data_IF_810855996271
#
_entry.id   IF_810855996271
#
_cell.length_a   1.000
_cell.length_b   1.000
_cell.length_c   1.000
_cell.angle_alpha   90.00
_cell.angle_beta   90.00
_cell.angle_gamma   90.00
#
_symmetry.space_group_name_H-M   'P 1'
#
loop_
_entity.id
_entity.type
_entity.pdbx_description
1 polymer ?
#
# COMPACT_ATOMS: atom_id res chain seq x y z
N UNK A 1 -1.38 28.44 -16.99
CA UNK A 1 -1.52 29.81 -17.56
C UNK A 1 0.04 29.94 -17.88
N UNK A 2 0.19 30.34 -19.24
CA UNK A 2 1.20 31.16 -19.83
C UNK A 2 1.07 32.39 -19.93
N UNK A 3 2.42 32.66 -19.33
CA UNK A 3 2.73 34.57 -19.44
C UNK A 3 4.09 34.62 -20.03
N UNK A 4 3.52 35.44 -21.23
CA UNK A 4 5.35 35.73 -21.98
C UNK A 4 5.41 37.08 -21.03
N UNK A 5 6.43 37.30 -20.42
CA UNK A 5 6.89 38.81 -19.77
C UNK A 5 8.23 38.94 -20.71
N UNK A 6 8.12 40.29 -21.45
CA UNK A 6 9.62 40.85 -21.94
C UNK A 6 10.09 41.54 -20.96
N UNK A 7 11.36 40.24 -21.10
CA UNK A 7 12.74 40.92 -20.42
C UNK A 7 13.74 41.76 -20.83
N UNK A 8 14.02 42.90 -21.05
CA UNK A 8 15.40 43.50 -21.23
C UNK A 8 16.59 42.86 -20.59
N UNK A 9 17.21 42.47 -21.21
CA UNK A 9 18.69 42.16 -20.84
C UNK A 9 19.73 43.14 -20.11
N UNK A 10 19.41 44.05 -21.10
CA UNK A 10 20.28 45.36 -20.39
C UNK A 10 19.40 45.67 -19.13
N UNK A 11 18.80 45.36 -18.64
CA UNK A 11 18.23 45.94 -17.39
C UNK A 11 18.88 45.20 -16.45
N UNK A 12 19.69 43.92 -16.60
CA UNK A 12 20.02 43.21 -15.50
C UNK A 12 21.57 43.31 -15.40
N UNK A 13 22.03 44.14 -15.87
CA UNK A 13 23.68 44.65 -15.85
C UNK A 13 23.51 46.34 -15.72
N UNK A 14 24.04 46.88 -14.49
CA UNK A 14 23.80 47.99 -14.23
C UNK A 14 25.14 48.96 -15.37
N UNK A 15 26.08 48.17 -15.82
CA UNK A 15 27.41 48.68 -17.02
C UNK A 15 27.16 48.62 -17.94
N UNK A 16 25.95 47.94 -18.60
CA UNK A 16 26.08 47.75 -19.89
C UNK A 16 24.40 48.76 -20.04
N UNK A 17 23.36 49.08 -19.29
CA UNK A 17 22.81 50.06 -18.89
C UNK A 17 23.49 51.37 -18.99
N UNK A 18 24.33 51.49 -18.22
CA UNK A 18 25.41 52.79 -18.68
C UNK A 18 25.88 53.33 -19.77
N UNK A 19 26.47 51.83 -20.49
CA UNK A 19 26.90 51.87 -21.74
C UNK A 19 25.47 52.48 -22.56
N UNK A 20 24.45 51.64 -22.73
CA UNK A 20 23.52 52.07 -23.64
C UNK A 20 22.84 53.75 -23.62
N UNK A 21 22.56 53.80 -22.50
CA UNK A 21 22.30 55.30 -22.03
C UNK A 21 23.47 56.28 -22.50
N UNK A 22 24.74 56.27 -22.58
CA UNK A 22 25.90 56.94 -23.11
C UNK A 22 25.67 56.74 -24.55
N UNK A 23 25.47 55.51 -25.20
CA UNK A 23 25.46 55.54 -26.75
C UNK A 23 24.30 56.50 -27.35
N UNK A 24 23.42 56.41 -26.84
CA UNK A 24 22.16 57.11 -26.75
C UNK A 24 22.37 58.57 -26.60
N UNK A 25 23.28 58.71 -25.82
CA UNK A 25 23.01 60.59 -25.66
C UNK A 25 24.42 61.08 -26.53
N UNK A 26 25.39 60.10 -26.85
CA UNK A 26 26.34 60.41 -27.71
C UNK A 26 25.56 60.95 -29.07
N UNK A 27 24.66 59.65 -29.37
CA UNK A 27 23.98 59.95 -30.98
C UNK A 27 23.21 60.94 -31.14
N UNK A 28 22.38 61.32 -30.21
CA UNK A 28 21.95 62.70 -30.21
C UNK A 28 22.69 63.98 -30.08
N UNK A 29 23.60 64.03 -29.23
CA UNK A 29 24.82 65.23 -29.57
C UNK A 29 25.27 65.21 -30.73
N UNK A 30 25.52 64.14 -31.25
CA UNK A 30 26.06 63.80 -33.04
C UNK A 30 25.29 64.44 -33.94
N UNK A 31 23.86 64.06 -33.75
CA UNK A 31 22.78 64.46 -34.69
C UNK A 31 22.35 65.84 -34.57
N UNK A 32 22.70 66.66 -32.96
CA UNK A 32 22.21 67.95 -32.97
C UNK A 32 23.10 68.60 -33.61
N UNK A 33 25.00 68.30 -33.67
CA UNK A 33 25.94 68.97 -34.27
C UNK A 33 25.97 69.21 -35.73
N UNK A 34 25.68 67.81 -36.65
CA UNK A 34 25.46 67.63 -37.82
C UNK A 34 23.96 68.36 -38.32
N UNK A 35 23.17 68.23 -37.75
CA UNK A 35 21.88 69.52 -37.81
C UNK A 35 22.05 70.96 -38.12
N UNK A 36 22.51 70.97 -37.05
CA UNK A 36 23.99 72.55 -37.12
C UNK A 36 24.50 73.32 -38.16
N UNK A 37 24.95 72.00 -38.74
CA UNK A 37 25.76 72.11 -39.69
C UNK A 37 24.99 72.15 -41.13
N UNK A 38 24.37 71.12 -41.34
CA UNK A 38 23.72 70.96 -42.34
C UNK A 38 22.75 71.90 -42.89
N UNK A 39 21.89 72.60 -41.63
CA UNK A 39 21.27 73.88 -41.89
C UNK A 39 22.06 74.91 -42.76
N UNK A 40 23.12 74.98 -42.84
CA UNK A 40 23.79 75.81 -43.50
C UNK A 40 24.33 75.55 -45.11
N UNK A 41 23.92 74.56 -45.38
CA UNK A 41 24.33 73.67 -46.84
C UNK A 41 23.65 73.73 -47.81
N UNK A 42 22.32 72.94 -46.71
CA UNK A 42 21.09 72.55 -47.58
C UNK A 42 19.89 72.92 -47.68
N UNK A 43 18.55 73.11 -48.25
CA UNK A 43 17.73 72.92 -48.39
C UNK A 43 16.94 72.36 -47.54
N UNK A 44 15.79 73.22 -46.16
CA UNK A 44 15.20 72.32 -45.20
C UNK A 44 14.40 71.30 -45.10
N UNK A 45 13.98 70.49 -46.61
CA UNK A 45 13.38 69.68 -47.35
C UNK A 45 14.19 68.35 -47.26
N UNK A 46 15.52 68.61 -47.34
CA UNK A 46 16.66 67.38 -47.49
C UNK A 46 16.85 67.00 -46.01
N UNK A 47 17.26 68.47 -45.40
CA UNK A 47 17.57 68.25 -44.17
C UNK A 47 16.90 67.58 -43.64
N UNK A 48 15.64 67.81 -43.34
CA UNK A 48 14.55 67.19 -42.54
C UNK A 48 14.40 65.43 -43.18
N UNK A 49 14.35 65.22 -43.82
CA UNK A 49 14.46 63.54 -44.32
C UNK A 49 15.61 62.75 -44.12
N UNK A 50 16.81 63.63 -44.11
CA UNK A 50 18.30 63.09 -43.58
C UNK A 50 17.94 63.13 -42.23
N UNK A 51 17.20 63.68 -41.30
CA UNK A 51 17.48 63.63 -39.48
C UNK A 51 16.33 62.56 -39.42
N UNK A 52 15.16 62.36 -40.38
CA UNK A 52 13.90 61.14 -40.69
C UNK A 52 15.08 59.87 -40.32
N UNK A 53 15.73 59.84 -41.73
CA UNK A 53 16.34 58.46 -41.53
C UNK A 53 17.45 58.29 -40.80
N UNK A 54 18.06 59.54 -39.74
CA UNK A 54 19.06 59.43 -38.95
C UNK A 54 18.49 58.35 -37.64
N UNK A 55 17.18 59.44 -37.38
CA UNK A 55 16.63 58.60 -36.11
C UNK A 55 16.23 57.53 -36.31
N UNK A 56 15.76 57.28 -37.32
CA UNK A 56 15.76 55.50 -37.48
C UNK A 56 16.76 54.58 -37.44
N UNK A 57 17.54 55.06 -37.83
CA UNK A 57 18.61 54.42 -37.83
C UNK A 57 19.04 54.41 -36.44
N UNK A 58 19.31 55.33 -35.29
CA UNK A 58 19.35 55.35 -34.07
C UNK A 58 18.15 54.47 -33.06
N UNK A 59 17.24 54.47 -33.59
CA UNK A 59 16.32 54.13 -32.91
C UNK A 59 16.67 52.54 -33.35
N UNK A 60 16.67 51.77 -34.31
CA UNK A 60 16.87 50.51 -35.24
C UNK A 60 18.09 50.11 -33.75
N UNK A 61 19.18 50.78 -34.03
CA UNK A 61 20.28 50.19 -33.36
C UNK A 61 20.66 50.41 -31.67
N UNK A 62 19.66 51.54 -30.70
CA UNK A 62 19.04 50.76 -29.67
C UNK A 62 18.05 50.19 -29.20
N UNK A 63 17.31 49.73 -30.21
CA UNK A 63 16.38 48.54 -30.19
C UNK A 63 17.40 46.98 -30.11
N UNK A 64 18.23 47.34 -30.99
CA UNK A 64 19.31 45.75 -31.08
C UNK A 64 19.67 45.96 -29.89
N UNK A 65 20.57 46.88 -29.08
CA UNK A 65 21.43 47.51 -27.96
C UNK A 65 20.40 46.56 -26.79
N UNK A 66 19.05 46.81 -26.65
CA UNK A 66 18.18 46.56 -25.56
C UNK A 66 18.17 44.84 -25.80
N UNK A 67 18.67 44.33 -26.71
CA UNK A 67 18.19 42.83 -26.91
C UNK A 67 17.29 42.30 -26.48
N UNK A 68 15.88 43.02 -26.85
CA UNK A 68 14.48 42.02 -26.27
C UNK A 68 14.58 40.67 -26.27
N UNK A 69 14.85 40.39 -25.04
CA UNK A 69 14.38 38.53 -25.46
C UNK A 69 13.31 38.19 -24.83
N UNK A 70 12.25 37.41 -25.47
CA UNK A 70 11.45 36.90 -25.44
C UNK A 70 11.49 35.47 -24.96
N UNK A 71 11.62 35.64 -23.39
CA UNK A 71 11.42 34.40 -22.61
C UNK A 71 10.44 34.03 -22.84
N UNK A 72 10.13 32.32 -22.89
CA UNK A 72 9.03 31.42 -22.13
C UNK A 72 9.71 30.72 -21.36
N UNK A 73 8.88 30.73 -20.14
CA UNK A 73 9.16 29.73 -19.30
C UNK A 73 8.07 28.87 -19.11
N UNK A 74 8.08 27.47 -19.81
CA UNK A 74 7.69 26.57 -19.43
C UNK A 74 7.77 25.80 -18.09
N UNK A 75 6.84 26.01 -17.34
CA UNK A 75 6.80 25.84 -15.88
C UNK A 75 6.34 24.37 -16.10
N UNK A 76 7.05 23.23 -16.70
CA UNK A 76 6.55 21.70 -16.31
C UNK A 76 6.14 21.27 -15.04
N UNK A 77 5.14 21.32 -14.54
CA UNK A 77 4.80 20.43 -13.11
C UNK A 77 5.35 19.23 -13.89
N UNK A 78 6.47 18.81 -13.07
CA UNK A 78 6.80 16.82 -13.09
C UNK A 78 5.72 16.59 -11.97
N UNK A 79 4.85 15.79 -12.51
CA UNK A 79 4.05 14.84 -11.67
C UNK A 79 4.91 13.89 -11.30
N UNK A 80 5.08 14.06 -10.31
CA UNK A 80 5.69 13.14 -9.24
C UNK A 80 5.21 11.80 -9.42
N UNK A 81 5.49 10.60 -9.40
CA UNK A 81 4.34 9.03 -9.29
C UNK A 81 4.90 8.93 -8.01
N UNK A 82 3.22 8.01 -7.74
CA UNK A 82 3.27 7.29 -6.42
C UNK A 82 3.49 5.86 -6.75
N UNK A 83 4.19 5.36 -5.89
CA UNK A 83 4.11 3.68 -6.15
C UNK A 83 3.02 3.33 -5.35
N UNK A 84 2.40 1.95 -5.96
CA UNK A 84 1.33 1.32 -5.11
C UNK A 84 1.99 0.10 -5.45
N UNK A 85 2.54 -0.94 -4.19
CA UNK A 85 2.61 -2.08 -4.18
C UNK A 85 1.82 -2.97 -3.91
N UNK A 86 1.26 -3.94 -4.07
CA UNK A 86 0.41 -4.95 -3.58
C UNK A 86 1.34 -6.26 -3.45
N UNK A 87 1.17 -6.73 -2.44
CA UNK A 87 1.35 -8.18 -2.16
C UNK A 87 0.35 -9.32 -3.11
N UNK A 88 1.25 -10.23 -3.59
CA UNK A 88 0.26 -11.11 -4.27
C UNK A 88 0.90 -12.89 -3.94
N UNK A 89 1.63 -12.62 -2.81
CA UNK A 89 1.72 -13.89 -2.20
C UNK A 89 0.35 -15.30 -1.29
N UNK A 90 0.75 -16.07 -1.53
CA UNK A 90 0.02 -17.42 -1.05
C UNK A 90 -0.93 -16.52 0.72
N UNK A 91 0.02 -15.90 1.44
CA UNK A 91 -0.60 -15.37 2.64
C UNK A 91 -1.64 -14.32 2.63
N UNK A 92 -1.16 -13.71 1.18
CA UNK A 92 -2.60 -12.84 0.71
C UNK A 92 -3.36 -13.35 0.27
N UNK A 93 -3.54 -14.95 0.10
CA UNK A 93 -4.84 -15.41 -0.35
C UNK A 93 -5.80 -16.22 0.65
N UNK A 94 -5.40 -16.09 1.96
CA UNK A 94 -5.73 -16.68 3.47
C UNK A 94 -7.15 -15.69 3.63
N UNK A 95 -7.97 -16.18 4.05
CA UNK A 95 -9.21 -15.65 4.76
C UNK A 95 -9.09 -15.65 6.36
N UNK A 96 -9.66 -13.98 6.91
CA UNK A 96 -9.42 -14.45 8.42
C UNK A 96 -10.73 -14.32 9.08
N UNK A 97 -11.10 -15.89 9.10
CA UNK A 97 -12.63 -15.54 9.41
C UNK A 97 -12.31 -15.69 10.82
N UNK A 98 -11.72 -16.21 12.03
CA UNK A 98 -11.23 -15.95 12.92
C UNK A 98 -11.02 -14.26 13.55
N UNK A 99 -11.16 -13.55 12.84
CA UNK A 99 -11.20 -11.91 13.51
C UNK A 99 -12.14 -11.45 14.25
N UNK A 100 -12.29 -10.72 15.08
CA UNK A 100 -12.88 -10.07 16.15
C UNK A 100 -14.26 -9.41 15.40
N UNK A 101 -15.55 -9.50 16.21
CA UNK A 101 -16.30 -8.54 15.43
C UNK A 101 -16.44 -7.28 15.40
N UNK A 102 -15.01 -6.34 16.01
CA UNK A 102 -14.74 -4.92 16.11
C UNK A 102 -13.93 -4.84 15.02
N UNK A 103 -12.68 -6.15 14.45
CA UNK A 103 -12.05 -6.03 13.20
C UNK A 103 -12.84 -5.71 12.23
N UNK A 104 -13.74 -7.25 11.87
CA UNK A 104 -15.09 -7.18 11.07
C UNK A 104 -16.15 -6.26 10.07
N UNK A 105 -16.27 -5.34 11.67
CA UNK A 105 -17.03 -3.84 11.73
C UNK A 105 -16.02 -2.95 11.28
N UNK A 106 -15.03 -2.67 11.34
CA UNK A 106 -14.24 -1.61 10.59
C UNK A 106 -13.77 -1.77 9.22
N UNK A 107 -13.52 -3.52 8.75
CA UNK A 107 -13.38 -3.99 7.78
C UNK A 107 -14.54 -3.84 6.82
N UNK A 108 -15.78 -3.84 7.02
CA UNK A 108 -17.48 -3.50 6.40
C UNK A 108 -17.36 -2.09 5.85
N UNK A 109 -16.79 -1.41 7.29
CA UNK A 109 -16.71 -0.05 6.88
C UNK A 109 -15.80 0.34 5.36
N UNK A 110 -14.62 0.00 5.98
CA UNK A 110 -13.62 0.60 4.84
C UNK A 110 -14.03 -0.19 3.81
N UNK A 111 -14.56 -0.93 3.57
CA UNK A 111 -15.05 -1.69 1.93
C UNK A 111 -16.61 -1.00 1.72
N UNK A 112 -16.85 -0.27 2.14
CA UNK A 112 -17.91 0.37 2.17
C UNK A 112 -19.64 -0.24 1.97
N UNK A 113 -19.17 -1.77 2.86
CA UNK A 113 -20.51 -2.62 2.67
C UNK A 113 -21.75 -1.79 3.87
N UNK A 114 -21.21 -1.04 4.86
CA UNK A 114 -21.84 -0.47 5.77
C UNK A 114 -21.25 1.38 5.93
N UNK A 115 -22.34 1.76 6.89
CA UNK A 115 -21.50 3.28 7.40
C UNK A 115 -22.17 4.05 6.61
N UNK A 116 -22.69 5.05 6.98
CA UNK A 116 -23.01 6.40 6.61
C UNK A 116 -22.88 7.61 7.51
N UNK A 117 -23.16 9.06 7.38
CA UNK A 117 -23.04 9.77 8.57
C UNK A 117 -23.95 9.72 9.40
N UNK A 118 -25.29 9.26 9.71
CA UNK A 118 -26.07 9.00 10.39
C UNK A 118 -25.87 7.55 11.11
N UNK A 119 -25.06 6.83 10.62
CA UNK A 119 -25.07 5.31 11.44
C UNK A 119 -23.35 5.60 11.71
N UNK A 120 -22.54 5.79 11.26
CA UNK A 120 -21.12 6.26 12.10
C UNK A 120 -21.00 5.66 13.28
N UNK A 121 -21.44 7.12 13.81
CA UNK A 121 -21.46 7.77 15.26
C UNK A 121 -21.79 6.25 16.22
N UNK A 122 -22.95 5.24 15.88
CA UNK A 122 -23.20 4.04 16.62
C UNK A 122 -22.38 3.14 15.95
N UNK A 123 -21.78 3.00 15.04
CA UNK A 123 -20.91 1.98 14.98
C UNK A 123 -19.80 2.24 15.59
N UNK A 124 -18.96 2.94 15.72
CA UNK A 124 -17.97 3.93 16.52
C UNK A 124 -17.98 2.76 18.09
N UNK A 125 -19.27 3.56 18.88
CA UNK A 125 -19.87 3.02 19.83
C UNK A 125 -20.04 1.49 19.50
N UNK A 126 -20.42 0.87 19.06
CA UNK A 126 -20.28 -0.97 19.10
C UNK A 126 -18.82 -1.27 19.01
N UNK A 127 -17.86 -1.15 17.73
CA UNK A 127 -16.23 -1.22 18.01
C UNK A 127 -16.27 -1.18 19.20
N UNK A 128 -16.06 0.25 20.47
CA UNK A 128 -15.71 0.50 21.25
C UNK A 128 -16.28 -0.50 22.11
N UNK A 129 -17.07 -0.91 22.16
CA UNK A 129 -17.99 -2.06 23.32
C UNK A 129 -17.36 -3.26 23.30
N UNK A 130 -16.85 -3.67 21.82
CA UNK A 130 -16.84 -5.11 21.70
C UNK A 130 -14.85 -5.11 22.01
N UNK A 131 -14.13 -3.68 21.28
CA UNK A 131 -12.83 -4.09 21.89
C UNK A 131 -12.90 -3.89 23.95
N UNK A 132 -13.57 -3.41 24.53
CA UNK A 132 -13.39 -3.56 25.95
C UNK A 132 -14.09 -5.04 26.11
N UNK A 133 -14.31 -5.72 25.40
CA UNK A 133 -15.07 -7.05 25.72
C UNK A 133 -16.67 -7.33 26.07
N UNK A 134 -17.21 -6.23 25.73
CA UNK A 134 -18.74 -5.78 25.98
C UNK A 134 -19.45 -6.09 24.86
N UNK A 135 -20.76 -6.47 25.64
CA UNK A 135 -21.86 -6.83 23.91
C UNK A 135 -22.45 -5.10 23.80
N UNK A 136 -22.35 -4.88 22.55
CA UNK A 136 -22.79 -3.47 22.28
C UNK A 136 -24.04 -3.07 22.63
N UNK A 137 -24.49 -2.10 22.97
CA UNK A 137 -25.74 -1.20 22.79
C UNK A 137 -26.57 -1.18 21.56
N UNK A 138 -27.38 -2.13 21.24
CA UNK A 138 -28.30 -2.22 19.94
C UNK A 138 -28.56 -1.06 19.31
N UNK A 139 -29.34 -0.68 20.30
CA UNK A 139 -30.45 0.27 20.13
C UNK A 139 -30.02 1.33 21.31
N UNK A 140 -29.85 2.95 21.27
CA UNK A 140 -29.93 3.63 21.63
C UNK A 140 -31.81 3.69 22.64
N UNK A 141 -31.26 4.42 24.22
CA UNK A 141 -32.59 4.79 24.66
C UNK A 141 -33.47 5.62 24.12
N UNK A 142 -32.89 6.73 23.52
CA UNK A 142 -33.48 7.98 22.57
C UNK A 142 -34.39 7.46 21.44
N UNK A 143 -33.70 6.17 20.94
CA UNK A 143 -34.61 6.10 19.73
C UNK A 143 -35.66 4.95 19.74
N UNK A 144 -36.11 4.76 20.87
CA UNK A 144 -37.68 4.26 21.11
C UNK A 144 -37.40 4.09 22.51
N UNK A 145 -38.90 4.31 22.73
CA UNK A 145 -39.30 4.00 24.20
C UNK A 145 -39.87 2.92 24.19
N UNK A 146 -40.66 2.35 23.14
CA UNK A 146 -41.42 0.66 22.66
C UNK A 146 -40.64 -0.18 23.00
N UNK A 147 -40.70 -1.38 23.69
CA UNK A 147 -39.87 -2.47 24.21
C UNK A 147 -39.84 -3.80 23.23
N UNK A 148 -41.19 -3.43 22.11
CA UNK A 148 -41.07 -4.53 21.49
C UNK A 148 -40.27 -3.97 20.39
N UNK A 149 -40.42 -2.88 19.99
CA UNK A 149 -39.87 -1.95 18.53
C UNK A 149 -38.39 -2.23 19.17
N UNK A 150 -37.92 -1.64 20.24
CA UNK A 150 -36.30 -1.75 21.01
C UNK A 150 -36.17 -3.50 20.37
N UNK A 151 -36.91 -4.24 20.74
CA UNK A 151 -36.38 -5.80 20.66
C UNK A 151 -36.05 -6.38 19.06
N UNK A 152 -37.21 -5.95 18.41
CA UNK A 152 -37.42 -5.74 16.87
C UNK A 152 -36.07 -5.67 15.99
N UNK A 153 -35.67 -3.91 16.37
CA UNK A 153 -34.59 -3.58 15.88
C UNK A 153 -33.21 -4.20 16.01
N UNK A 154 -32.93 -4.27 17.61
CA UNK A 154 -32.12 -4.84 18.00
C UNK A 154 -31.50 -6.36 17.29
N UNK A 155 -32.89 -7.16 16.93
CA UNK A 155 -32.94 -8.50 16.30
C UNK A 155 -32.38 -8.36 14.50
N UNK A 156 -33.20 -7.47 13.86
CA UNK A 156 -32.68 -6.45 12.73
C UNK A 156 -31.16 -6.41 12.69
N UNK A 157 -30.72 -5.96 13.63
CA UNK A 157 -29.31 -5.02 13.41
C UNK A 157 -28.45 -6.13 13.33
N UNK A 158 -28.56 -6.96 14.62
CA UNK A 158 -27.44 -8.38 14.53
C UNK A 158 -28.04 -9.18 13.32
N UNK A 159 -29.13 -9.73 12.90
CA UNK A 159 -29.00 -9.81 11.69
C UNK A 159 -28.49 -9.71 10.27
N UNK A 160 -27.74 -8.35 10.21
CA UNK A 160 -27.92 -7.46 8.78
C UNK A 160 -26.30 -7.70 9.21
N UNK A 161 -25.56 -7.63 10.58
CA UNK A 161 -24.26 -7.14 10.80
C UNK A 161 -23.61 -8.80 10.43
N UNK A 162 -24.33 -9.65 11.36
CA UNK A 162 -23.80 -11.63 11.18
C UNK A 162 -23.96 -12.04 9.36
N UNK A 163 -24.77 -11.33 8.24
CA UNK A 163 -24.69 -11.31 7.42
C UNK A 163 -23.56 -10.64 6.48
N UNK A 164 -23.60 -9.46 7.11
CA UNK A 164 -22.50 -8.98 6.38
C UNK A 164 -20.47 -9.85 6.99
N UNK A 165 -20.55 -10.22 8.04
CA UNK A 165 -19.38 -10.97 8.50
C UNK A 165 -19.11 -12.25 8.30
N UNK A 166 -20.31 -12.87 7.61
CA UNK A 166 -20.40 -14.01 6.90
C UNK A 166 -19.95 -14.14 5.81
N UNK A 167 -20.14 -12.52 4.77
CA UNK A 167 -19.54 -12.08 3.57
C UNK A 167 -18.58 -11.97 3.58
N UNK A 168 -17.77 -11.36 4.83
CA UNK A 168 -16.11 -11.00 5.36
C UNK A 168 -15.14 -12.18 5.32
N UNK A 169 -16.28 -12.86 5.88
CA UNK A 169 -15.33 -14.66 6.76
C UNK A 169 -14.59 -15.12 5.12
N UNK A 170 -15.51 -15.40 3.61
CA UNK A 170 -15.00 -15.80 2.68
C UNK A 170 -14.32 -14.61 1.61
N UNK A 171 -14.06 -13.67 2.14
CA UNK A 171 -12.64 -12.98 1.55
C UNK A 171 -11.31 -12.95 1.36
N UNK A 172 -10.87 -13.39 0.69
CA UNK A 172 -9.11 -13.32 0.66
C UNK A 172 -8.41 -11.75 0.67
N UNK A 173 -7.67 -11.77 1.89
CA UNK A 173 -7.04 -10.44 2.22
C UNK A 173 -6.54 -10.08 0.65
N UNK A 174 -5.96 -10.37 -0.11
CA UNK A 174 -6.00 -9.98 -1.67
C UNK A 174 -6.93 -9.51 -2.29
N UNK A 175 -8.32 -9.68 -2.47
CA UNK A 175 -9.37 -9.13 -2.49
C UNK A 175 -10.20 -8.06 -1.73
N UNK A 176 -9.76 -7.71 -0.48
CA UNK A 176 -9.80 -6.89 0.66
C UNK A 176 -9.18 -5.40 -0.07
N UNK A 177 -7.83 -5.95 -0.69
CA UNK A 177 -6.54 -4.72 -1.48
C UNK A 177 -7.27 -4.43 -2.81
N UNK A 178 -7.92 -5.36 -3.38
CA UNK A 178 -8.78 -4.78 -5.09
C UNK A 178 -9.23 -3.99 -4.66
N UNK A 179 -10.66 -4.39 -3.28
CA UNK A 179 -11.37 -3.64 -3.30
C UNK A 179 -11.16 -2.53 -2.82
N UNK A 180 -10.37 -2.26 -1.79
CA UNK A 180 -9.94 -0.77 -1.13
C UNK A 180 -9.13 -0.13 -2.42
N UNK A 181 -8.77 -0.56 -3.74
CA UNK A 181 -7.98 0.18 -4.42
C UNK A 181 -9.14 0.66 -5.58
N UNK A 182 -9.59 0.03 -5.98
CA UNK A 182 -11.33 -0.22 -6.98
C UNK A 182 -12.60 -0.11 -7.20
N UNK A 183 -13.10 -0.61 -5.84
CA UNK A 183 -14.39 -0.98 -6.01
C UNK A 183 -15.26 -0.09 -4.81
N UNK A 184 -14.76 0.64 -3.83
CA UNK A 184 -15.18 1.06 -3.00
C UNK A 184 -16.18 2.33 -3.41
N UNK A 185 -16.84 2.97 -2.51
CA UNK A 185 -17.28 4.39 -2.99
C UNK A 185 -16.14 5.74 -3.25
N UNK A 186 -15.15 5.53 -2.08
CA UNK A 186 -14.02 6.27 -2.96
C UNK A 186 -13.23 5.79 -3.13
N UNK A 187 -12.85 5.37 -4.38
CA UNK A 187 -11.59 4.32 -4.65
C UNK A 187 -10.48 4.83 -4.39
N UNK A 188 -9.15 4.02 -3.66
CA UNK A 188 -8.14 5.16 -3.39
C UNK A 188 -7.39 5.23 -4.63
N UNK A 189 -7.34 4.73 -5.79
CA UNK A 189 -6.65 4.95 -6.98
C UNK A 189 -6.99 5.73 -7.60
N UNK A 190 -8.06 6.25 -7.59
CA UNK A 190 -9.23 7.26 -7.74
C UNK A 190 -8.42 9.27 -7.05
N UNK A 191 -8.65 8.65 -5.61
CA UNK A 191 -7.88 9.62 -4.87
C UNK A 191 -6.49 10.23 -5.31
N UNK A 192 -5.53 8.93 -5.37
CA UNK A 192 -4.38 9.35 -5.69
C UNK A 192 -3.36 10.30 -6.89
N UNK A 193 -4.67 9.75 -8.16
CA UNK A 193 -4.59 10.12 -9.67
C UNK A 193 -4.42 11.77 -9.54
N UNK A 194 -4.99 12.61 -8.49
CA UNK A 194 -4.62 14.05 -8.41
C UNK A 194 -3.71 14.13 -7.90
N UNK A 195 -3.08 13.82 -7.31
CA UNK A 195 -1.33 13.84 -6.31
C UNK A 195 -0.04 13.35 -7.22
N UNK A 196 -0.64 12.31 -8.29
CA UNK A 196 0.86 12.30 -9.18
C UNK A 196 0.36 10.87 -10.09
N UNK A 197 1.73 10.40 -10.94
CA UNK A 197 1.15 9.18 -11.50
C UNK A 197 1.28 8.36 -10.90
N UNK A 198 -0.04 7.09 -10.69
CA UNK A 198 0.16 6.08 -9.79
C UNK A 198 0.72 5.40 -10.88
N UNK A 199 1.57 4.53 -10.38
CA UNK A 199 2.42 2.90 -10.80
C UNK A 199 2.09 2.10 -10.04
N UNK A 200 1.36 1.08 -10.47
CA UNK A 200 1.04 -0.14 -9.72
C UNK A 200 2.17 -1.06 -10.26
N UNK A 201 2.19 -1.80 -8.99
CA UNK A 201 3.61 -2.93 -9.25
C UNK A 201 2.72 -4.03 -8.23
N UNK A 202 2.95 -5.57 -8.60
CA UNK A 202 2.50 -6.41 -7.74
C UNK A 202 4.06 -6.88 -7.49
N UNK A 203 3.98 -7.77 -5.95
CA UNK A 203 5.45 -8.51 -5.75
C UNK A 203 4.78 -9.37 -5.00
N UNK A 204 5.91 -10.76 -5.58
CA UNK A 204 5.72 -12.18 -4.54
C UNK A 204 7.19 -13.16 -4.84
N UNK A 205 8.22 -12.13 -4.42
CA UNK A 205 9.68 -12.71 -4.42
C UNK A 205 10.20 -11.87 -5.56
N UNK A 206 9.50 -11.68 -6.88
CA UNK A 206 9.70 -10.66 -7.97
C UNK A 206 8.80 -9.61 -8.23
N UNK A 207 9.11 -8.38 -8.67
CA UNK A 207 8.31 -7.34 -9.16
C UNK A 207 7.34 -7.77 -10.35
N UNK A 208 6.36 -7.16 -10.46
CA UNK A 208 5.55 -6.98 -11.43
C UNK A 208 4.20 -5.82 -11.99
N UNK A 209 4.72 -5.09 -12.90
CA UNK A 209 4.29 -4.36 -13.16
C UNK A 209 2.59 -4.09 -13.42
N UNK A 210 1.38 -3.47 -13.08
CA UNK A 210 0.09 -4.08 -13.06
C UNK A 210 -0.57 -3.28 -13.55
N UNK A 211 -1.55 -3.28 -14.50
CA UNK A 211 -2.12 -2.15 -15.15
C UNK A 211 -3.59 -2.21 -14.29
N UNK A 212 -4.14 -0.69 -13.67
CA UNK A 212 -5.41 -0.28 -13.01
C UNK A 212 -6.46 -1.01 -13.30
N UNK A 213 -6.65 -1.47 -14.79
CA UNK A 213 -7.80 -1.87 -15.71
C UNK A 213 -8.08 -3.59 -15.10
N UNK A 214 -6.79 -3.73 -14.95
CA UNK A 214 -6.67 -5.57 -15.05
C UNK A 214 -6.28 -5.94 -13.88
N UNK A 215 -5.99 -4.91 -13.03
CA UNK A 215 -5.60 -5.23 -11.38
C UNK A 215 -6.13 -6.62 -10.81
N UNK A 216 -7.59 -6.69 -11.10
CA UNK A 216 -8.15 -7.52 -10.05
C UNK A 216 -7.83 -8.81 -11.20
N UNK A 217 -7.90 -8.84 -11.65
CA UNK A 217 -7.38 -10.06 -12.70
C UNK A 217 -5.69 -10.46 -12.09
N UNK A 218 -4.86 -9.54 -12.72
CA UNK A 218 -3.59 -10.01 -12.26
C UNK A 218 -2.89 -10.24 -10.49
N UNK A 219 -4.07 -9.53 -9.39
CA UNK A 219 -3.87 -9.88 -8.42
C UNK A 219 -4.06 -11.32 -8.02
N UNK A 220 -5.43 -11.85 -8.64
CA UNK A 220 -5.82 -13.18 -8.30
C UNK A 220 -5.60 -14.14 -9.30
N UNK A 221 -4.27 -14.14 -10.44
CA UNK A 221 -4.03 -14.98 -11.13
C UNK A 221 -2.59 -14.11 -11.70
N UNK A 222 -2.14 -14.06 -10.27
CA UNK A 222 -0.10 -13.18 -11.20
C UNK A 222 0.20 -14.50 -12.45
N UNK A 223 1.10 -13.62 -12.83
CA UNK A 223 1.59 -13.71 -14.01
C UNK A 223 2.66 -15.10 -13.23
N UNK A 224 2.96 -16.27 -14.11
CA UNK A 224 3.90 -17.64 -13.74
C UNK A 224 5.46 -17.07 -13.16
N UNK A 225 5.83 -16.10 -13.53
CA UNK A 225 7.31 -15.12 -13.13
C UNK A 225 7.18 -14.50 -11.65
N UNK A 226 5.64 -14.94 -10.65
CA UNK A 226 5.51 -14.25 -9.59
C UNK A 226 6.48 -15.97 -8.32
N UNK A 227 6.65 -15.16 -7.56
CA UNK A 227 7.19 -16.63 -6.52
C UNK A 227 5.77 -16.27 -5.67
N UNK A 228 5.01 -16.82 -5.59
CA UNK A 228 3.79 -16.76 -4.60
C UNK A 228 3.95 -17.00 -3.20
N UNK A 229 4.69 -18.54 -3.84
CA UNK A 229 5.38 -19.27 -1.93
C UNK A 229 6.02 -18.19 -0.80
N UNK A 230 6.35 -16.64 -1.49
CA UNK A 230 7.68 -15.94 -1.30
C UNK A 230 6.93 -14.88 -0.88
N UNK A 231 7.59 -13.82 0.04
CA UNK A 231 6.88 -12.88 0.50
C UNK A 231 8.14 -11.85 0.64
N UNK A 232 9.01 -11.14 -0.59
CA UNK A 232 9.56 -10.38 -0.35
C UNK A 232 9.20 -8.70 -0.40
N UNK A 233 9.07 -8.38 1.03
CA UNK A 233 8.71 -6.42 0.89
C UNK A 233 9.84 -5.67 0.96
N UNK A 234 11.19 -6.21 0.07
CA UNK A 234 12.07 -5.46 0.35
C UNK A 234 12.12 -5.00 -1.91
N UNK A 235 11.64 -5.81 -2.22
CA UNK A 235 11.31 -5.95 -3.86
C UNK A 235 10.00 -4.92 -3.58
N UNK A 236 8.98 -5.03 -3.26
CA UNK A 236 7.55 -4.30 -2.74
C UNK A 236 7.72 -2.59 -2.39
N UNK A 237 9.02 -2.67 -1.44
CA UNK A 237 10.06 -1.34 -1.56
C UNK A 237 10.52 -0.70 -2.76
N UNK A 238 10.94 -1.56 -3.73
CA UNK A 238 12.25 -1.14 -4.29
C UNK A 238 11.75 0.02 -5.17
N UNK A 239 12.46 1.27 -5.29
CA UNK A 239 11.77 2.07 -6.04
C UNK A 239 12.58 2.84 -7.08
N UNK A 240 14.19 1.96 -7.32
CA UNK A 240 14.97 2.71 -7.82
C UNK A 240 15.09 1.87 -8.82
N UNK A 241 14.19 1.70 -10.14
CA UNK A 241 14.82 1.85 -11.45
C UNK A 241 15.34 2.50 -12.37
N UNK A 242 16.23 2.62 -12.77
CA UNK A 242 17.48 3.54 -12.98
C UNK A 242 16.10 4.17 -14.19
N UNK A 243 15.68 3.47 -14.75
CA UNK A 243 14.79 3.40 -16.01
C UNK A 243 13.81 4.86 -16.00
N UNK A 244 13.29 5.16 -14.96
CA UNK A 244 12.12 6.36 -14.56
C UNK A 244 12.82 8.05 -14.49
N UNK A 245 12.83 8.59 -15.13
CA UNK A 245 12.92 9.94 -14.99
C UNK A 245 12.15 10.61 -14.17
N UNK A 246 10.98 10.06 -13.72
CA UNK A 246 9.96 11.12 -12.67
C UNK A 246 10.46 10.67 -11.20
N UNK A 247 10.46 11.78 -10.13
CA UNK A 247 10.64 11.36 -8.97
C UNK A 247 9.56 10.83 -8.30
N UNK A 248 9.35 9.54 -7.09
CA UNK A 248 8.82 8.94 -6.18
C UNK A 248 8.65 10.03 -5.05
N UNK A 249 7.22 10.29 -5.14
CA UNK A 249 6.48 11.34 -4.15
C UNK A 249 6.20 10.32 -2.96
N UNK A 250 5.87 8.83 -3.43
CA UNK A 250 5.73 8.16 -2.34
C UNK A 250 5.35 6.84 -2.63
N UNK A 251 5.38 5.56 -1.32
CA UNK A 251 5.13 4.36 -1.96
C UNK A 251 3.95 3.50 -0.85
N UNK A 252 2.83 3.64 -1.45
CA UNK A 252 2.26 2.60 -0.30
C UNK A 252 2.03 0.98 -0.31
N UNK A 253 1.95 0.38 0.55
CA UNK A 253 2.47 -1.15 0.29
C UNK A 253 1.24 -1.91 0.63
N UNK A 254 0.18 -2.44 0.01
CA UNK A 254 -0.80 -3.25 0.78
C UNK A 254 0.22 -4.65 1.20
N UNK A 255 -0.29 -5.45 2.28
CA UNK A 255 0.50 -6.61 2.48
C UNK A 255 0.28 -6.65 3.71
N UNK A 256 0.37 -8.12 4.37
CA UNK A 256 0.09 -8.94 5.48
C UNK A 256 1.07 -8.45 6.60
N UNK A 257 2.52 -8.01 6.04
CA UNK A 257 3.60 -7.77 6.96
C UNK A 257 4.32 -8.70 6.91
N UNK A 258 3.96 -10.14 6.71
CA UNK A 258 5.09 -10.70 6.18
C UNK A 258 6.37 -10.80 5.35
N UNK A 259 7.52 -11.25 5.92
CA UNK A 259 9.18 -11.68 5.12
C UNK A 259 9.40 -12.36 5.01
N UNK A 260 9.30 -13.52 4.18
CA UNK A 260 10.31 -14.63 4.31
C UNK A 260 11.50 -14.95 3.08
N UNK A 261 11.77 -13.98 2.37
CA UNK A 261 12.64 -14.47 1.36
C UNK A 261 13.34 -12.72 1.21
N UNK A 262 14.22 -12.61 0.21
CA UNK A 262 14.41 -11.41 -0.27
C UNK A 262 15.92 -10.77 0.55
N UNK A 263 16.00 -9.47 0.50
CA UNK A 263 16.97 -8.75 0.88
C UNK A 263 16.27 -7.51 2.08
N UNK A 264 16.63 -7.78 3.30
CA UNK A 264 16.26 -6.75 4.48
C UNK A 264 15.30 -5.74 3.98
N UNK A 265 14.12 -5.54 4.19
CA UNK A 265 13.49 -4.79 3.73
C UNK A 265 13.52 -3.32 4.83
N UNK A 266 14.51 -3.43 5.91
CA UNK A 266 14.66 -2.17 6.59
C UNK A 266 15.70 -1.37 6.08
N UNK A 267 16.52 -1.91 5.66
CA UNK A 267 17.48 -1.53 4.65
C UNK A 267 16.57 -0.72 3.15
N UNK A 268 15.96 -1.29 2.58
CA UNK A 268 15.18 -0.87 1.57
C UNK A 268 14.48 0.28 1.90
N UNK A 269 13.78 0.54 3.05
CA UNK A 269 13.02 1.62 3.71
C UNK A 269 14.04 2.88 4.17
N UNK A 270 15.15 2.16 4.85
CA UNK A 270 16.14 3.77 5.05
C UNK A 270 16.68 3.93 3.90
N UNK A 271 16.72 3.87 2.54
CA UNK A 271 17.27 4.13 1.12
C UNK A 271 15.85 5.18 1.24
N UNK A 272 15.07 4.86 1.20
CA UNK A 272 13.66 5.95 1.04
C UNK A 272 13.66 6.69 1.89
N UNK A 273 14.11 6.54 3.30
CA UNK A 273 14.26 7.42 4.29
C UNK A 273 15.35 8.69 3.63
N UNK A 274 16.06 8.16 3.36
CA UNK A 274 17.12 9.14 2.77
C UNK A 274 17.15 9.84 1.79
N UNK A 275 16.27 9.18 0.96
CA UNK A 275 15.61 9.78 -0.46
C UNK A 275 14.57 10.77 -0.30
N UNK A 276 13.97 10.88 1.14
CA UNK A 276 12.92 11.79 1.82
C UNK A 276 11.64 11.30 1.32
N UNK A 277 11.21 9.79 0.59
CA UNK A 277 10.23 9.24 -0.42
C UNK A 277 9.17 8.69 1.20
N UNK A 278 7.99 9.03 1.57
CA UNK A 278 7.55 8.52 2.64
C UNK A 278 6.70 7.12 2.12
N UNK A 279 6.72 6.30 3.28
CA UNK A 279 6.03 4.46 3.20
C UNK A 279 5.04 4.97 3.83
N UNK A 280 3.69 4.15 2.85
CA UNK A 280 2.49 4.27 3.85
C UNK A 280 2.23 2.39 3.81
N UNK A 281 2.40 1.74 4.56
CA UNK A 281 1.90 0.13 4.95
C UNK A 281 0.63 0.16 4.89
N UNK A 282 -0.29 -0.52 4.32
CA UNK A 282 -1.39 -0.41 4.60
C UNK A 282 -1.61 -2.05 4.79
N UNK A 283 -1.74 -2.19 6.36
CA UNK A 283 -1.37 -4.01 6.91
C UNK A 283 -3.12 -4.41 6.47
N UNK A 284 -2.79 -5.89 6.00
CA UNK A 284 -4.16 -6.48 5.77
C UNK A 284 -4.33 -7.95 6.68
N UNK A 285 -5.19 -8.19 7.28
CA UNK A 285 -5.89 -9.65 7.74
C UNK A 285 -5.87 -9.04 9.15
N UNK A 286 -5.70 -10.35 10.30
CA UNK A 286 -6.38 -10.25 11.65
C UNK A 286 -5.30 -9.74 12.59
N UNK A 287 -5.49 -9.16 13.36
CA UNK A 287 -4.31 -8.97 14.45
C UNK A 287 -4.22 -10.03 15.44
N UNK A 288 -5.69 -10.97 15.23
CA UNK A 288 -5.79 -11.91 16.28
C UNK A 288 -4.87 -13.28 15.52
N UNK A 289 -4.16 -14.04 16.04
CA UNK A 289 -3.46 -14.87 15.47
C UNK A 289 -4.56 -16.13 15.00
N UNK A 290 -4.75 -17.28 14.08
CA UNK A 290 -5.74 -18.05 13.63
C UNK A 290 -4.77 -19.19 15.07
N UNK A 291 -6.16 -20.21 15.62
CA UNK A 291 -5.36 -21.42 16.19
C UNK A 291 -5.03 -22.11 15.34
N UNK A 292 -4.19 -22.90 15.33
CA UNK A 292 -3.59 -23.59 14.99
C UNK A 292 -2.81 -24.94 15.32
N UNK A 293 -3.16 -25.91 15.10
CA UNK A 293 -2.99 -27.05 16.08
C UNK A 293 -1.93 -28.04 14.91
N UNK A 294 -0.68 -27.98 15.06
CA UNK A 294 0.19 -29.38 14.32
C UNK A 294 1.03 -29.98 14.93
N UNK A 295 1.08 -31.30 14.28
CA UNK A 295 2.48 -32.13 14.61
C UNK A 295 3.32 -31.41 14.36
N UNK A 296 4.46 -30.75 14.92
CA UNK A 296 5.72 -30.48 14.75
C UNK A 296 6.69 -31.70 14.47
N UNK A 297 7.43 -32.49 15.28
CA UNK A 297 8.11 -33.73 15.17
C UNK A 297 7.57 -34.82 15.84
N UNK A 298 7.95 -35.97 15.17
CA UNK A 298 8.17 -37.38 16.11
C UNK A 298 9.18 -38.17 15.58
N UNK A 299 9.49 -38.76 17.35
CA UNK A 299 10.55 -39.45 16.90
C UNK A 299 10.24 -40.91 17.94
N UNK A 300 10.55 -41.91 16.94
CA UNK A 300 10.48 -43.23 17.10
C UNK A 300 11.36 -43.85 16.53
N UNK A 301 11.85 -45.10 17.12
CA UNK A 301 12.67 -46.02 17.00
C UNK A 301 12.32 -46.60 15.63
N UNK A 302 12.67 -47.12 14.20
CA UNK A 302 12.15 -47.58 12.84
C UNK A 302 12.58 -49.09 13.06
N UNK A 303 12.83 -49.54 13.88
CA UNK A 303 12.73 -50.92 14.02
C UNK A 303 12.87 -51.59 15.77
N UNK A 304 12.50 -52.58 15.90
CA UNK A 304 12.13 -53.12 17.01
C UNK A 304 11.70 -54.17 17.36
N UNK A 305 12.24 -55.27 18.45
CA UNK A 305 12.18 -56.39 18.66
C UNK A 305 10.22 -56.81 19.06
N UNK A 306 10.47 -57.94 18.67
CA UNK A 306 9.05 -58.76 19.05
C UNK A 306 8.58 -58.78 20.28
N UNK A 307 7.75 -58.31 21.11
CA UNK A 307 7.26 -58.27 22.45
C UNK A 307 8.44 -56.64 23.28
N UNK A 308 8.61 -56.00 22.38
CA UNK A 308 9.39 -54.76 22.92
C UNK A 308 8.36 -53.45 23.37
N UNK A 309 8.29 -52.85 23.76
CA UNK A 309 7.59 -51.38 23.95
C UNK A 309 7.87 -50.12 23.58
N UNK A 310 8.30 -50.23 22.90
CA UNK A 310 8.89 -48.80 22.26
C UNK A 310 8.49 -47.23 22.64
N UNK A 311 9.03 -46.36 23.17
CA UNK A 311 8.11 -45.14 23.31
C UNK A 311 7.64 -44.62 21.61
N UNK A 312 7.25 -43.76 21.39
CA UNK A 312 6.67 -43.20 20.49
C UNK A 312 6.52 -41.74 20.90
N UNK A 313 7.33 -40.23 20.49
CA UNK A 313 7.59 -39.34 21.37
C UNK A 313 6.94 -38.31 20.05
N UNK A 314 6.05 -37.48 20.60
CA UNK A 314 5.40 -36.62 19.55
C UNK A 314 5.18 -35.20 20.10
N UNK A 315 6.00 -34.27 18.90
CA UNK A 315 5.85 -32.54 19.51
C UNK A 315 4.57 -32.23 18.91
N UNK A 316 3.90 -31.47 19.52
CA UNK A 316 2.46 -30.80 19.38
C UNK A 316 3.25 -29.44 19.44
N UNK A 317 2.40 -28.50 18.52
CA UNK A 317 2.39 -27.15 18.38
C UNK A 317 1.12 -26.65 18.81
N UNK A 318 0.63 -25.83 19.64
CA UNK A 318 -0.79 -25.67 20.23
C UNK A 318 -1.02 -23.74 20.37
N UNK A 319 -0.96 -23.18 18.81
CA UNK A 319 -0.90 -21.88 19.04
C UNK A 319 -2.83 -21.86 18.89
N UNK A 320 -3.16 -20.35 19.90
CA UNK A 320 -3.96 -20.20 20.65
C UNK A 320 -5.31 -21.33 21.06
N UNK A 321 -4.41 -22.26 21.54
CA UNK A 321 -5.51 -23.62 22.53
C UNK A 321 -4.91 -22.94 23.94
N UNK A 322 -4.69 -22.05 24.60
CA UNK A 322 -3.93 -21.97 26.04
C UNK A 322 -5.49 -22.30 26.74
N UNK A 323 -4.79 -22.95 28.12
CA UNK A 323 -6.09 -23.38 28.87
C UNK A 323 -7.02 -24.05 28.71
N UNK A 324 -6.65 -25.35 27.03
CA UNK A 324 -7.65 -25.90 26.61
C UNK A 324 -6.69 -27.52 26.25
N UNK A 325 -7.94 -28.38 26.50
CA UNK A 325 -7.69 -29.96 26.64
C UNK A 325 -7.79 -29.84 24.65
N UNK A 326 -6.44 -30.74 24.77
CA UNK A 326 -6.56 -31.00 23.17
C UNK A 326 -5.99 -32.02 23.41
N UNK A 327 -6.75 -32.99 22.72
CA UNK A 327 -6.56 -34.77 22.54
C UNK A 327 -5.73 -34.74 21.06
N UNK A 328 -4.83 -35.79 21.70
CA UNK A 328 -4.20 -36.65 20.37
C UNK A 328 -4.43 -37.92 20.44
N UNK A 329 -4.50 -38.54 19.43
CA UNK A 329 -4.93 -40.08 19.11
C UNK A 329 -4.24 -40.47 18.23
N UNK A 330 -3.58 -42.06 18.42
CA UNK A 330 -2.64 -42.79 17.73
C UNK A 330 -3.34 -44.24 16.80
N UNK A 331 -3.16 -44.24 16.12
CA UNK A 331 -4.02 -45.20 15.85
C UNK A 331 -3.09 -46.97 14.51
N UNK A 332 -3.33 -47.57 15.06
CA UNK A 332 -2.56 -48.69 13.92
C UNK A 332 -3.18 -48.79 12.88
N UNK A 333 -2.72 -49.04 11.66
CA UNK A 333 -3.38 -49.71 10.68
C UNK A 333 -4.22 -50.81 10.59
N UNK A 334 -5.32 -51.04 10.44
CA UNK A 334 -5.98 -52.32 10.08
C UNK A 334 -6.36 -52.79 12.11
N UNK A 335 -5.95 -52.51 12.85
CA UNK A 335 -6.51 -52.84 13.94
C UNK A 335 -6.66 -51.30 14.99
N UNK A 336 -7.72 -51.09 14.94
CA UNK A 336 -8.78 -49.76 15.86
C UNK A 336 -8.98 -50.28 17.04
N UNK A 337 -8.61 -51.43 17.60
CA UNK A 337 -8.98 -51.80 18.89
C UNK A 337 -7.46 -51.42 19.66
N UNK A 338 -6.64 -51.02 18.84
CA UNK A 338 -5.43 -50.65 19.29
C UNK A 338 -5.02 -48.87 19.32
N UNK A 339 -6.07 -48.52 19.49
CA UNK A 339 -6.85 -47.09 19.30
C UNK A 339 -5.96 -46.29 20.87
N UNK A 340 -5.18 -45.55 21.20
CA UNK A 340 -4.53 -45.14 21.62
C UNK A 340 -4.98 -43.31 21.95
N UNK A 341 -5.46 -42.86 23.23
CA UNK A 341 -5.86 -41.65 23.14
C UNK A 341 -4.83 -40.45 24.52
N UNK A 342 -4.75 -39.53 24.29
CA UNK A 342 -3.81 -38.74 25.36
C UNK A 342 -4.45 -37.18 24.76
N UNK A 343 -4.31 -37.00 26.24
CA UNK A 343 -5.11 -35.24 26.42
C UNK A 343 -4.44 -34.66 27.07
N UNK A 344 -3.77 -33.38 26.81
CA UNK A 344 -2.81 -32.24 27.22
C UNK A 344 -3.53 -30.84 27.16
N UNK A 345 -3.54 -30.29 28.22
CA UNK A 345 -3.33 -28.58 28.60
C UNK A 345 -2.21 -27.92 27.49
N UNK A 346 -3.09 -27.55 26.51
CA UNK A 346 -1.73 -26.31 25.72
C UNK A 346 -1.73 -25.38 26.75
N UNK A 347 -0.40 -24.95 27.08
CA UNK A 347 0.05 -23.60 27.43
C UNK A 347 0.65 -22.63 26.06
N UNK A 348 0.87 -23.19 24.92
CA UNK A 348 1.32 -21.76 24.01
C UNK A 348 2.22 -22.33 23.32
N UNK A 349 3.36 -23.32 24.81
CA UNK A 349 4.36 -23.67 24.07
C UNK A 349 4.52 -24.83 23.05
N UNK A 350 5.42 -25.76 22.33
CA UNK A 350 5.67 -26.76 21.71
C UNK A 350 5.42 -28.14 23.08
N UNK A 351 4.89 -28.92 23.07
CA UNK A 351 4.76 -29.86 24.28
C UNK A 351 4.89 -31.24 23.81
N UNK A 352 5.59 -32.42 24.34
CA UNK A 352 5.98 -33.39 24.15
C UNK A 352 5.17 -34.57 24.62
N UNK A 353 4.09 -35.09 23.99
CA UNK A 353 3.26 -36.49 24.03
C UNK A 353 3.79 -38.10 23.77
N UNK A 354 4.04 -38.92 24.58
CA UNK A 354 4.38 -39.83 24.25
C UNK A 354 3.60 -40.97 24.57
N UNK A 355 3.65 -42.09 23.36
CA UNK A 355 2.61 -43.31 23.17
C UNK A 355 3.33 -44.62 23.17
N UNK A 356 2.75 -45.21 24.23
CA UNK A 356 4.06 -46.67 23.77
C UNK A 356 2.86 -47.62 22.45
N UNK A 357 4.24 -47.61 22.21
CA UNK A 357 3.64 -49.00 20.93
C UNK A 357 4.01 -50.16 21.09
N UNK A 358 2.89 -51.17 20.87
CA UNK A 358 3.00 -52.91 21.11
C UNK A 358 3.62 -53.24 19.97
N UNK A 359 4.51 -54.23 20.12
CA UNK A 359 4.92 -54.91 19.10
C UNK A 359 4.73 -56.58 19.27
N UNK A 360 3.77 -56.72 19.32
CA UNK A 360 2.81 -57.84 19.35
C UNK A 360 3.15 -59.38 18.31
N UNK A 361 3.16 -58.97 17.00
CA UNK A 361 3.29 -59.54 15.31
C UNK A 361 4.80 -59.13 14.89
N UNK A 362 5.12 -59.93 14.33
CA UNK A 362 6.41 -59.70 13.57
C UNK A 362 6.07 -58.88 12.02
N UNK A 363 5.99 -58.06 11.52
CA UNK A 363 6.11 -57.11 10.28
C UNK A 363 6.25 -55.98 10.24
N UNK A 364 5.84 -55.22 9.42
CA UNK A 364 5.97 -53.63 9.04
C UNK A 364 4.68 -53.46 9.84
N UNK A 365 4.50 -52.30 10.41
CA UNK A 365 3.94 -51.83 11.42
C UNK A 365 3.25 -50.57 10.89
N UNK A 366 1.94 -49.92 10.46
CA UNK A 366 2.18 -48.68 10.18
C UNK A 366 1.19 -47.56 11.56
N UNK A 367 1.94 -46.57 12.16
CA UNK A 367 0.97 -46.05 12.28
C UNK A 367 0.84 -44.71 12.48
N UNK A 368 -0.27 -44.09 12.90
CA UNK A 368 -0.60 -42.75 12.27
C UNK A 368 -1.22 -41.65 13.95
N UNK A 369 -0.78 -40.52 13.78
CA UNK A 369 -1.42 -39.98 14.62
C UNK A 369 -1.82 -38.58 14.39
N UNK A 370 -2.80 -38.14 14.83
CA UNK A 370 -3.63 -37.40 14.70
C UNK A 370 -4.25 -36.34 16.28
N UNK A 371 -4.52 -35.14 15.69
CA UNK A 371 -4.91 -34.22 16.46
C UNK A 371 -6.31 -34.39 16.33
N UNK A 372 -7.15 -34.40 17.38
CA UNK A 372 -8.38 -33.77 16.95
C UNK A 372 -9.16 -32.44 16.76
N UNK A 373 -9.77 -32.59 15.60
CA UNK A 373 -9.82 -31.31 14.86
C UNK A 373 -10.90 -30.39 15.88
N UNK A 374 -10.54 -29.04 16.38
CA UNK A 374 -11.31 -28.56 17.39
C UNK A 374 -12.40 -27.57 16.72
N UNK A 375 -13.15 -27.22 17.17
CA UNK A 375 -13.80 -25.69 16.56
C UNK A 375 -13.10 -24.35 16.49
N UNK A 376 -13.63 -23.89 15.14
CA UNK A 376 -12.34 -22.77 14.83
C UNK A 376 -10.43 -22.90 14.57
N UNK A 377 -10.34 -24.45 14.35
CA UNK A 377 -8.92 -24.62 13.74
C UNK A 377 -8.94 -24.39 12.11
#
# INVERSE_FOLDING_TARGET
MEYGHLVFRAWQSKPWLAFCIGSAVLAIVLIVVLLRYERRLVPRSVGNTLLVLRTAVVIVLLLTLLEPVLSWTVRHERSGRLLVAVDVSDSMSTTDNHASKAEKLRWARSLGMIGNPAVNRRLDQWIDAWERGDEPQWVGPEETADPQRRAELARLRRETLQGIFAELDKIPRKEIAVRLLTKTSSPLLKELQPLGRVDLRLFAGERLTADPQTLAEQVHRPAESALVDTTDLSAGLAVLDEADADPVLGVVVFTDGRHNAGRDPLAAARLLGSARVPVFPVLLGSELRPRDLSIGDLDYPPTVFKDDHPLLKVTINTSGFEQQPVEIVLEKEGDESARQTRRIIADGQPMTVEFELNADDVGRHKYTVRTAVQPDE
#
